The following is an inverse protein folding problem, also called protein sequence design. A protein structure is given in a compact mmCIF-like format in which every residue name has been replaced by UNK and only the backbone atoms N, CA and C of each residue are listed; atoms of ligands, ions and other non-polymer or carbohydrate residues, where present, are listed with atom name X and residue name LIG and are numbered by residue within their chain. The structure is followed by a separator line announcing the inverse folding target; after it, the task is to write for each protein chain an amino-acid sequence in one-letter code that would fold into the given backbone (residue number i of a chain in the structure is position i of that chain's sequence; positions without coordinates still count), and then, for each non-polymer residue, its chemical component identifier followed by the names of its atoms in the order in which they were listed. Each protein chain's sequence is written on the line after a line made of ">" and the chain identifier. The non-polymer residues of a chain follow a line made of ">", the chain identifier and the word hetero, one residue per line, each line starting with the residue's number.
data_IF_589452753123
#
_entry.id   IF_589452753123
#
_cell.length_a   1.000
_cell.length_b   1.000
_cell.length_c   1.000
_cell.angle_alpha   90.00
_cell.angle_beta   90.00
_cell.angle_gamma   90.00
#
_symmetry.space_group_name_H-M   'P 1'
#
loop_
_entity.id
_entity.type
_entity.pdbx_description
1 polymer ?
#
# COMPACT_ATOMS: atom_id res chain seq x y z
N UNK A 1 10.17 10.71 -8.23
CA UNK A 1 10.11 9.07 -7.74
C UNK A 1 11.05 8.81 -6.95
N UNK A 2 10.47 7.62 -6.38
CA UNK A 2 11.86 6.95 -5.45
C UNK A 2 12.18 5.67 -5.99
N UNK A 3 13.81 5.14 -5.73
CA UNK A 3 14.25 4.24 -5.89
C UNK A 3 14.66 3.26 -4.96
N UNK A 4 14.61 2.24 -4.63
CA UNK A 4 15.25 1.74 -2.94
C UNK A 4 15.62 0.16 -3.99
N UNK A 5 16.77 0.21 -2.12
CA UNK A 5 17.32 -1.39 -2.49
C UNK A 5 18.60 -1.27 -4.17
N UNK A 6 18.98 -0.42 -4.41
CA UNK A 6 20.21 -0.97 -5.83
C UNK A 6 18.56 -0.94 -6.70
N UNK A 7 17.65 -0.81 -7.25
CA UNK A 7 16.69 -0.51 -7.92
C UNK A 7 15.86 -2.07 -7.93
N UNK A 8 15.80 -2.50 -6.86
CA UNK A 8 14.62 -3.74 -6.39
C UNK A 8 13.86 -3.42 -6.42
N UNK A 9 13.04 -1.74 -6.04
CA UNK A 9 12.08 -0.91 -5.47
C UNK A 9 11.98 0.05 -6.22
N UNK A 10 11.02 -0.01 -7.46
CA UNK A 10 10.60 1.78 -7.87
C UNK A 10 9.27 2.65 -7.61
N UNK A 11 9.49 3.51 -7.42
CA UNK A 11 8.18 4.65 -7.16
C UNK A 11 8.13 5.55 -8.08
N UNK A 12 6.71 5.62 -8.82
CA UNK A 12 6.60 7.44 -9.51
C UNK A 12 5.41 7.64 -8.41
N UNK A 13 5.30 9.12 -8.54
CA UNK A 13 4.35 9.20 -7.45
C UNK A 13 4.10 11.25 -8.16
N UNK A 14 2.63 11.23 -8.66
CA UNK A 14 2.12 12.24 -8.79
C UNK A 14 1.32 13.51 -8.30
N UNK A 15 1.71 14.21 -7.27
CA UNK A 15 0.83 15.14 -6.61
C UNK A 15 0.56 16.31 -7.71
N UNK A 16 -0.39 16.83 -7.14
CA UNK A 16 -1.02 17.84 -7.72
C UNK A 16 -0.80 19.12 -6.89
N UNK A 17 -0.86 20.36 -7.29
CA UNK A 17 -0.96 21.57 -6.52
C UNK A 17 -1.88 23.00 -7.39
N UNK A 18 -2.49 23.69 -6.58
CA UNK A 18 -2.65 24.89 -7.15
C UNK A 18 -2.13 25.63 -8.07
N UNK A 19 -1.07 26.26 -7.65
CA UNK A 19 -0.09 26.80 -8.33
C UNK A 19 1.92 26.30 -7.95
N UNK A 20 2.19 27.13 -9.33
CA UNK A 20 3.67 26.47 -9.47
C UNK A 20 4.74 27.06 -8.20
N UNK A 21 4.28 27.81 -7.17
CA UNK A 21 5.31 28.04 -6.27
C UNK A 21 5.03 27.21 -5.10
N UNK A 22 3.65 26.54 -5.18
CA UNK A 22 3.75 25.69 -4.40
C UNK A 22 4.46 24.55 -4.32
N UNK A 23 4.30 24.09 -5.81
CA UNK A 23 4.94 22.86 -6.64
C UNK A 23 6.74 22.70 -6.19
N UNK A 24 7.45 24.24 -5.90
CA UNK A 24 8.62 24.76 -5.54
C UNK A 24 9.21 24.58 -4.57
N UNK A 25 8.07 24.26 -2.85
CA UNK A 25 8.20 24.82 -1.57
C UNK A 25 9.09 23.42 -1.54
N UNK A 26 10.06 23.50 -0.50
CA UNK A 26 10.82 22.65 -0.07
C UNK A 26 9.88 21.71 0.79
N UNK A 27 9.08 22.35 1.99
CA UNK A 27 8.13 21.27 2.28
C UNK A 27 6.99 21.00 1.49
N UNK A 28 6.90 20.95 0.56
CA UNK A 28 5.74 20.38 -0.90
C UNK A 28 6.88 19.11 -1.10
N UNK A 29 8.09 19.40 -1.96
CA UNK A 29 9.02 18.15 -2.06
C UNK A 29 9.43 17.12 -1.26
N UNK A 30 9.96 17.70 0.16
CA UNK A 30 10.02 16.92 1.03
C UNK A 30 8.44 15.27 1.46
N UNK A 31 7.70 16.65 1.23
CA UNK A 31 6.36 15.96 1.37
C UNK A 31 5.88 14.74 0.52
N UNK A 32 6.52 14.95 -1.18
CA UNK A 32 6.31 14.17 -2.34
C UNK A 32 7.25 13.08 -2.17
N UNK A 33 8.52 13.45 -1.59
CA UNK A 33 10.11 12.35 -1.62
C UNK A 33 9.98 11.67 0.03
N UNK A 34 8.53 11.79 0.63
CA UNK A 34 8.57 11.18 2.05
C UNK A 34 6.83 10.03 1.80
N UNK A 35 6.14 10.19 1.23
CA UNK A 35 4.98 9.70 0.20
C UNK A 35 5.94 8.68 -0.51
N UNK A 36 6.82 9.14 -1.42
CA UNK A 36 7.20 7.76 -2.60
C UNK A 36 8.06 7.07 -1.46
N UNK A 37 8.63 7.56 -0.90
CA UNK A 37 9.15 6.10 0.52
C UNK A 37 8.51 5.59 1.21
N UNK A 38 7.11 6.05 1.61
CA UNK A 38 6.21 5.28 2.43
C UNK A 38 5.29 4.66 1.64
N UNK A 39 5.02 4.90 -0.12
CA UNK A 39 4.68 3.65 -1.12
C UNK A 39 5.69 2.56 -1.38
N UNK A 40 6.94 2.92 -1.38
CA UNK A 40 8.03 2.06 -1.46
C UNK A 40 7.71 0.93 0.17
N UNK A 41 7.70 1.20 0.57
CA UNK A 41 7.53 0.69 2.11
C UNK A 41 6.74 -0.23 2.37
N UNK A 42 5.26 0.33 2.21
CA UNK A 42 4.27 -0.19 2.31
C UNK A 42 3.53 -0.10 1.45
N UNK A 43 3.58 -0.23 0.56
CA UNK A 43 3.14 -1.39 -0.85
C UNK A 43 1.53 -1.29 -0.91
N UNK A 44 0.66 0.23 -0.61
CA UNK A 44 -0.66 0.45 -1.09
C UNK A 44 -0.53 0.19 -2.43
N UNK A 45 -2.12 -0.62 -3.01
CA UNK A 45 -2.84 -0.55 -3.73
C UNK A 45 -3.93 0.26 -4.33
N UNK A 46 -4.41 1.05 -3.29
CA UNK A 46 -5.15 2.51 -3.73
C UNK A 46 -4.71 3.49 -3.05
N UNK A 47 -5.38 4.72 -3.82
CA UNK A 47 -5.22 6.06 -2.67
C UNK A 47 -5.75 6.05 -1.65
N UNK A 48 -7.27 5.92 -2.23
CA UNK A 48 -8.45 6.15 -0.79
C UNK A 48 -9.73 4.71 -1.20
N UNK A 49 -10.18 4.42 -0.10
CA UNK A 49 -11.23 3.70 -0.09
C UNK A 49 -12.18 3.67 -1.28
N UNK A 50 -12.50 5.13 -1.59
CA UNK A 50 -13.34 4.98 -2.85
C UNK A 50 -12.96 4.50 -4.58
N UNK A 51 -11.57 4.64 -3.76
CA UNK A 51 -10.71 4.01 -5.22
C UNK A 51 -11.16 2.26 -5.51
N UNK A 52 -10.88 2.16 -4.48
CA UNK A 52 -11.18 0.05 -4.35
C UNK A 52 -12.69 0.13 -5.71
N UNK A 53 -12.19 -0.85 -6.29
CA UNK A 53 -13.88 -1.32 -7.21
C UNK A 53 -14.54 -2.35 -6.61
N UNK A 54 -16.17 -1.94 -6.60
CA UNK A 54 -16.82 -3.16 -6.23
C UNK A 54 -16.90 -4.32 -5.95
N UNK A 55 -16.23 -4.92 -7.11
CA UNK A 55 -15.48 -6.32 -7.73
C UNK A 55 -15.14 -6.99 -6.94
N UNK A 56 -13.63 -6.07 -6.52
CA UNK A 56 -12.68 -6.28 -5.70
C UNK A 56 -13.23 -6.75 -4.58
N UNK A 57 -13.81 -5.08 -3.45
CA UNK A 57 -14.15 -5.01 -2.24
C UNK A 57 -15.04 -6.36 -1.99
N UNK A 58 -15.98 -6.90 -2.67
CA UNK A 58 -17.43 -7.71 -2.74
C UNK A 58 -16.43 -9.28 -2.57
N UNK A 59 -15.89 -9.35 -3.52
CA UNK A 59 -14.91 -10.46 -3.37
C UNK A 59 -13.81 -10.64 -2.03
N UNK A 60 -13.13 -9.86 -1.24
CA UNK A 60 -12.93 -9.79 -0.60
C UNK A 60 -13.49 -9.87 0.64
N UNK A 61 -14.90 -9.53 0.85
CA UNK A 61 -15.98 -9.42 1.58
C UNK A 61 -16.61 -11.01 1.65
N UNK A 62 -16.44 -11.57 0.37
CA UNK A 62 -16.95 -13.10 0.41
C UNK A 62 -16.31 -13.96 0.97
N UNK A 63 -14.97 -13.92 0.51
CA UNK A 63 -13.33 -14.27 1.29
C UNK A 63 -13.34 -14.33 3.18
N UNK A 64 -14.05 -13.34 2.70
CA UNK A 64 -13.90 -12.94 4.66
C UNK A 64 -14.86 -13.78 5.45
N UNK A 65 -16.39 -13.63 4.92
CA UNK A 65 -17.43 -14.65 5.47
C UNK A 65 -16.96 -15.81 5.28
N UNK A 66 -16.36 -16.96 4.01
CA UNK A 66 -16.37 -17.74 4.22
C UNK A 66 -15.46 -18.51 5.19
N UNK A 67 -13.95 -17.44 5.23
CA UNK A 67 -12.70 -17.68 6.52
C UNK A 67 -13.38 -18.03 7.72
N UNK A 68 -14.82 -17.11 7.98
CA UNK A 68 -15.32 -16.90 9.33
C UNK A 68 -15.83 -17.96 9.50
N UNK A 69 -16.54 -18.40 8.52
CA UNK A 69 -17.59 -19.88 8.50
C UNK A 69 -16.71 -20.97 8.97
N UNK A 70 -15.77 -21.02 7.99
CA UNK A 70 -14.29 -22.30 8.46
C UNK A 70 -13.94 -22.13 9.85
N UNK A 71 -13.64 -21.02 10.83
CA UNK A 71 -13.45 -20.90 11.75
C UNK A 71 -14.45 -21.25 12.91
N UNK A 72 -15.88 -21.55 12.39
CA UNK A 72 -16.82 -21.79 13.41
C UNK A 72 -17.37 -20.51 14.07
N UNK A 73 -17.51 -19.58 13.55
CA UNK A 73 -17.91 -18.27 14.18
C UNK A 73 -19.43 -18.21 13.97
N UNK A 74 -19.93 -18.03 15.26
CA UNK A 74 -21.62 -17.73 14.59
C UNK A 74 -21.93 -16.68 14.09
N UNK A 75 -22.75 -17.17 13.30
CA UNK A 75 -23.76 -16.75 11.96
C UNK A 75 -23.84 -15.31 12.28
N UNK A 76 -24.58 -14.80 13.52
CA UNK A 76 -25.03 -13.59 13.88
C UNK A 76 -24.04 -12.68 14.24
N UNK A 77 -22.73 -13.03 14.31
CA UNK A 77 -21.32 -11.90 14.49
C UNK A 77 -20.47 -12.06 13.14
N UNK A 78 -21.18 -12.71 12.32
CA UNK A 78 -20.01 -13.19 11.11
C UNK A 78 -20.00 -11.35 10.32
N UNK A 79 -21.09 -10.90 10.28
CA UNK A 79 -20.88 -9.32 9.36
C UNK A 79 -20.52 -8.15 9.97
N UNK A 80 -20.10 -8.33 11.28
CA UNK A 80 -20.10 -7.25 12.44
C UNK A 80 -18.48 -8.04 12.30
N UNK A 81 -18.01 -9.36 12.70
CA UNK A 81 -16.27 -9.56 12.09
C UNK A 81 -15.94 -8.84 10.97
N UNK A 82 -16.58 -9.54 9.52
CA UNK A 82 -16.55 -8.88 8.48
C UNK A 82 -16.14 -7.53 8.19
N UNK A 83 -17.50 -7.15 8.99
CA UNK A 83 -17.28 -5.50 8.55
C UNK A 83 -15.70 -4.35 9.39
N UNK A 84 -15.43 -5.31 10.10
CA UNK A 84 -14.07 -4.54 10.96
C UNK A 84 -13.18 -5.40 10.38
N UNK A 85 -12.81 -6.83 10.14
CA UNK A 85 -11.77 -7.46 8.62
C UNK A 85 -11.42 -6.42 7.92
N UNK A 86 -12.86 -5.77 6.69
CA UNK A 86 -12.75 -5.05 5.78
C UNK A 86 -12.31 -4.00 5.99
N UNK A 87 -12.42 -3.03 7.23
CA UNK A 87 -11.98 -1.96 7.70
C UNK A 87 -10.49 -2.18 7.87
N UNK A 88 -9.91 -3.29 8.30
CA UNK A 88 -8.48 -2.88 8.33
C UNK A 88 -7.81 -3.62 7.20
N UNK A 89 -8.16 -4.54 6.61
CA UNK A 89 -7.71 -4.66 4.70
C UNK A 89 -7.93 -3.26 4.12
N UNK A 90 -8.72 -2.73 4.38
CA UNK A 90 -9.22 -1.03 3.33
C UNK A 90 -7.87 -0.56 4.03
N UNK A 91 -7.50 -0.18 5.71
CA UNK A 91 -6.42 0.60 6.03
C UNK A 91 -4.45 0.07 5.57
N UNK A 92 -5.04 -1.15 4.72
CA UNK A 92 -3.27 -1.96 4.83
C UNK A 92 -3.25 -1.30 3.26
N UNK A 93 -4.54 -1.48 2.46
CA UNK A 93 -4.48 -1.32 1.41
C UNK A 93 -4.77 0.03 0.65
N UNK A 94 -4.72 0.99 1.16
CA UNK A 94 -5.13 2.50 1.09
C UNK A 94 -4.34 3.05 1.25
N UNK A 95 -3.59 3.99 0.36
CA UNK A 95 -2.30 4.84 1.02
C UNK A 95 -2.84 6.07 2.11
N UNK A 96 -3.58 6.62 1.89
CA UNK A 96 -4.54 7.75 2.74
C UNK A 96 -4.72 7.05 4.38
N UNK A 97 -4.86 5.72 4.41
CA UNK A 97 -5.53 5.51 5.44
C UNK A 97 -4.29 4.41 6.48
N UNK A 98 -2.76 4.46 6.00
CA UNK A 98 -1.75 3.83 5.88
C UNK A 98 -1.66 4.53 7.34
N UNK A 99 -0.73 4.43 8.20
CA UNK A 99 0.46 4.55 9.26
C UNK A 99 1.28 5.19 8.56
N UNK A 100 1.57 6.40 8.69
CA UNK A 100 3.00 7.23 7.88
C UNK A 100 4.53 6.40 8.43
N UNK A 101 5.10 6.22 7.62
CA UNK A 101 6.24 5.31 8.56
C UNK A 101 7.54 5.84 8.57
N UNK A 102 7.60 7.39 8.58
CA UNK A 102 8.17 8.04 9.77
C UNK A 102 7.84 8.76 10.52
N UNK A 103 6.87 8.44 10.87
CA UNK A 103 5.79 8.99 12.34
C UNK A 103 4.49 8.11 12.43
N UNK A 104 4.25 6.89 12.93
CA UNK A 104 3.41 6.03 12.66
C UNK A 104 2.28 6.49 13.74
N UNK A 105 2.55 7.63 14.27
CA UNK A 105 1.23 8.02 15.05
C UNK A 105 0.11 8.86 14.10
N UNK A 106 0.56 9.50 13.02
CA UNK A 106 -0.53 9.76 12.39
C UNK A 106 -0.43 8.88 10.87
N UNK A 107 -1.59 8.86 9.87
CA UNK A 107 -1.90 8.43 8.83
C UNK A 107 -1.35 9.22 7.89
N UNK A 108 -0.98 8.72 6.42
CA UNK A 108 -1.01 9.69 5.43
C UNK A 108 -1.74 10.88 5.23
N UNK A 109 -3.22 10.36 5.16
CA UNK A 109 -3.73 11.26 5.12
C UNK A 109 -3.54 13.19 6.01
N UNK A 110 -3.78 12.53 7.05
CA UNK A 110 -3.32 13.41 8.56
C UNK A 110 -2.13 14.65 8.00
N UNK A 111 -1.05 13.47 7.97
CA UNK A 111 0.09 14.45 6.99
C UNK A 111 -0.12 15.10 5.89
N UNK A 112 -1.26 14.62 4.68
CA UNK A 112 -1.41 15.47 4.24
C UNK A 112 -1.98 16.91 4.50
N UNK A 113 -3.16 16.40 5.44
CA UNK A 113 -4.04 17.54 5.64
C UNK A 113 -3.53 18.77 6.45
N UNK A 114 -2.31 18.18 7.29
CA UNK A 114 -1.80 19.14 8.20
C UNK A 114 -0.88 20.06 6.89
N UNK A 115 0.20 19.38 6.04
CA UNK A 115 0.95 20.10 5.21
C UNK A 115 -0.29 21.17 4.12
N UNK A 116 -1.94 20.51 3.69
CA UNK A 116 -2.14 21.69 3.24
C UNK A 116 -2.63 22.63 3.94
N UNK A 117 -2.66 22.62 5.13
CA UNK A 117 -3.45 23.87 6.39
C UNK A 117 -1.99 24.25 6.54
N UNK A 118 -0.73 23.93 6.11
CA UNK A 118 0.36 24.86 6.37
C UNK A 118 0.91 25.45 4.81
N UNK A 119 0.42 25.26 4.18
CA UNK A 119 0.07 25.76 2.58
C UNK A 119 -0.62 26.59 2.28
N UNK A 120 -1.42 26.23 2.80
CA UNK A 120 -3.03 27.06 2.42
C UNK A 120 -3.40 27.22 1.00
N UNK A 121 -3.19 25.66 0.58
CA UNK A 121 -3.69 25.64 -1.20
C UNK A 121 -4.16 23.82 -0.88
N UNK A 122 -5.10 23.73 -1.71
CA UNK A 122 -5.15 22.09 -2.29
C UNK A 122 -4.22 21.46 -2.72
N UNK A 123 -3.34 20.49 -1.87
CA UNK A 123 -3.28 18.96 -2.38
C UNK A 123 -3.54 17.78 -2.65
N UNK A 124 -3.31 17.46 -3.62
CA UNK A 124 -3.84 15.83 -4.08
C UNK A 124 -3.01 14.72 -4.47
N UNK A 125 -3.00 14.00 -4.00
CA UNK A 125 -2.30 12.73 -4.29
C UNK A 125 -2.86 12.19 -5.24
N UNK A 126 -2.91 12.04 -6.69
CA UNK A 126 -3.31 11.82 -8.12
C UNK A 126 -3.35 10.23 -8.42
N UNK A 127 -2.44 9.97 -8.42
CA UNK A 127 -1.88 9.05 -8.78
C UNK A 127 -0.17 8.32 -8.51
N UNK A 128 -0.25 6.38 -8.24
CA UNK A 128 1.26 6.49 -8.20
C UNK A 128 1.31 5.00 -9.10
N UNK A 129 2.55 4.63 -9.22
CA UNK A 129 3.04 3.42 -9.38
C UNK A 129 3.81 2.75 -8.94
N UNK A 130 3.97 1.71 -8.19
CA UNK A 130 5.26 0.68 -7.47
C UNK A 130 5.24 -0.36 -8.30
N UNK A 131 7.09 -0.53 -8.41
CA UNK A 131 7.45 -1.86 -9.06
C UNK A 131 8.20 -2.30 -8.21
N UNK A 132 8.00 -3.82 -7.69
CA UNK A 132 9.08 -4.37 -7.25
C UNK A 132 9.55 -5.35 -8.12
N UNK A 133 10.98 -5.71 -8.32
CA UNK A 133 11.52 -6.51 -8.82
C UNK A 133 11.10 -7.94 -8.48
N UNK A 134 11.28 -9.08 -9.38
CA UNK A 134 10.58 -10.35 -9.08
C UNK A 134 8.92 -10.42 -8.31
N UNK A 135 8.03 -9.16 -8.77
CA UNK A 135 6.68 -9.33 -8.53
C UNK A 135 5.74 -9.76 -9.31
N UNK A 136 5.17 -10.92 -9.06
CA UNK A 136 4.61 -12.36 -9.98
C UNK A 136 5.52 -13.39 -10.62
N UNK A 137 6.75 -12.81 -9.98
CA UNK A 137 7.32 -14.50 -10.33
C UNK A 137 7.29 -15.36 -9.34
N UNK A 138 7.05 -16.69 -9.46
CA UNK A 138 7.18 -17.86 -9.05
C UNK A 138 9.03 -18.13 -8.70
N UNK A 139 9.27 -18.19 -7.48
CA UNK A 139 10.62 -18.44 -7.15
C UNK A 139 10.69 -19.93 -7.10
N UNK A 140 11.55 -20.39 -8.52
CA UNK A 140 12.10 -21.57 -8.42
C UNK A 140 12.90 -21.96 -7.32
N UNK A 141 12.23 -22.90 -6.04
CA UNK A 141 12.54 -23.02 -5.01
C UNK A 141 13.74 -24.30 -5.43
N UNK A 142 14.95 -24.29 -5.98
CA UNK A 142 15.74 -25.39 -6.36
C UNK A 142 17.09 -25.69 -4.90
N UNK A 143 16.60 -26.85 -4.68
CA UNK A 143 16.78 -27.43 -3.31
C UNK A 143 18.29 -27.63 -3.50
N UNK A 144 19.36 -26.89 -3.38
CA UNK A 144 21.27 -27.52 -3.60
C UNK A 144 21.69 -28.63 -3.22
N UNK A 145 20.79 -28.59 -2.17
CA UNK A 145 21.20 -30.31 -1.58
C UNK A 145 20.51 -31.55 -2.44
N UNK A 146 19.39 -31.36 -2.60
CA UNK A 146 19.17 -32.43 -3.96
C UNK A 146 19.92 -32.30 -4.84
N UNK A 147 20.13 -31.16 -6.40
CA UNK A 147 20.98 -31.06 -6.96
C UNK A 147 22.32 -31.52 -7.30
N UNK A 148 23.37 -31.15 -6.01
CA UNK A 148 24.49 -31.73 -5.63
C UNK A 148 24.42 -33.31 -5.11
N UNK A 149 23.26 -33.96 -4.62
CA UNK A 149 23.27 -35.39 -4.65
C UNK A 149 22.84 -35.91 -6.07
N UNK A 150 22.03 -35.18 -6.82
CA UNK A 150 21.98 -36.01 -8.23
C UNK A 150 23.04 -36.01 -9.02
N UNK A 151 24.07 -34.78 -8.97
CA UNK A 151 25.41 -34.91 -9.26
C UNK A 151 26.09 -35.67 -9.45
N UNK A 152 26.35 -36.25 -8.03
CA UNK A 152 27.32 -37.53 -7.17
C UNK A 152 26.91 -38.75 -7.75
N UNK A 153 25.93 -38.86 -8.44
CA UNK A 153 25.16 -40.53 -8.21
C UNK A 153 25.07 -40.82 -10.40
N UNK A 154 25.98 -39.72 -11.13
CA UNK A 154 26.35 -40.01 -11.97
C UNK A 154 28.12 -40.46 -11.84
#
# INVERSE_FOLDING_TARGET
>A
SYIHGGGRIGVLLEVNSETDFVARNEDFKNFVNDIALHIAASAPQYISKEDIPSEVREEEKRILVAKCREEGKKEEMIDRIVEGQLKKWASEICLLEQKFVKNPDKTVNEVLQDLIAKIGENIVIRRFARFELGEGVEKKKENFAEEVAAQLKE
#
